data_IF_848748900586
#
_entry.id   IF_848748900586
#
_cell.length_a   1.000
_cell.length_b   1.000
_cell.length_c   1.000
_cell.angle_alpha   90.00
_cell.angle_beta   90.00
_cell.angle_gamma   90.00
#
_symmetry.space_group_name_H-M   'P 1'
#
loop_
_entity.id
_entity.type
_entity.pdbx_description
1 polymer ?
#
# COMPACT_ATOMS: atom_id res chain seq x y z
N UNK A 1 -5.21 52.04 -52.16
CA UNK A 1 -4.82 52.51 -50.59
C UNK A 1 -5.45 52.39 -49.53
N UNK A 2 -5.37 51.37 -48.57
CA UNK A 2 -4.91 51.12 -47.59
C UNK A 2 -5.73 51.60 -46.48
N UNK A 3 -6.20 51.42 -45.66
CA UNK A 3 -6.27 50.31 -44.69
C UNK A 3 -7.36 49.58 -44.10
N UNK A 4 -8.35 48.38 -44.35
CA UNK A 4 -8.14 47.94 -42.96
C UNK A 4 -8.64 48.50 -41.29
N UNK A 5 -9.73 48.31 -40.95
CA UNK A 5 -9.71 47.34 -39.89
C UNK A 5 -11.12 47.63 -39.80
N UNK A 6 -12.17 46.88 -39.76
CA UNK A 6 -13.81 46.30 -39.60
C UNK A 6 -13.37 45.32 -38.60
N UNK A 7 -12.41 45.34 -37.75
CA UNK A 7 -12.07 43.99 -36.70
C UNK A 7 -13.89 43.70 -35.88
N UNK A 8 -15.32 43.46 -36.99
CA UNK A 8 -15.84 43.15 -36.07
C UNK A 8 -16.01 41.42 -35.33
N UNK A 9 -15.90 41.94 -34.23
CA UNK A 9 -16.92 41.52 -32.85
C UNK A 9 -17.22 39.84 -33.73
N UNK A 10 -16.00 39.44 -33.48
CA UNK A 10 -16.28 37.64 -33.81
C UNK A 10 -16.90 37.17 -32.42
N UNK A 11 -18.10 37.21 -32.24
CA UNK A 11 -18.46 36.19 -30.75
C UNK A 11 -18.04 34.99 -30.74
N UNK A 12 -16.60 35.06 -30.17
CA UNK A 12 -16.03 33.61 -29.99
C UNK A 12 -17.25 32.57 -29.32
N UNK A 13 -17.97 31.79 -29.86
CA UNK A 13 -18.41 30.73 -30.08
C UNK A 13 -17.11 29.78 -29.32
N UNK A 14 -17.73 29.35 -28.18
CA UNK A 14 -16.55 28.36 -28.17
C UNK A 14 -16.22 27.15 -28.85
N UNK A 15 -15.33 26.90 -29.46
CA UNK A 15 -15.03 26.28 -30.16
C UNK A 15 -14.72 24.64 -30.01
N UNK A 16 -15.53 23.97 -30.44
CA UNK A 16 -15.23 22.43 -30.27
C UNK A 16 -14.23 21.96 -29.51
N UNK A 17 -13.07 22.47 -30.14
CA UNK A 17 -11.24 22.44 -29.66
C UNK A 17 -12.02 22.58 -27.87
N UNK A 18 -12.15 24.24 -27.95
CA UNK A 18 -12.41 24.49 -26.09
C UNK A 18 -12.88 23.84 -25.42
N UNK A 19 -14.10 22.71 -25.98
CA UNK A 19 -15.11 22.14 -25.17
C UNK A 19 -14.41 20.43 -24.68
N UNK A 20 -13.50 19.89 -26.09
CA UNK A 20 -12.56 19.41 -25.62
C UNK A 20 -11.19 19.61 -24.46
N UNK A 21 -10.41 20.50 -24.71
CA UNK A 21 -9.62 20.67 -23.86
C UNK A 21 -10.25 20.81 -22.56
N UNK A 22 -11.54 21.79 -22.15
CA UNK A 22 -11.92 21.68 -21.04
C UNK A 22 -11.90 20.12 -20.43
N UNK A 23 -12.41 19.49 -20.91
CA UNK A 23 -12.77 18.09 -21.09
C UNK A 23 -11.76 17.16 -20.59
N UNK A 24 -10.74 17.38 -20.86
CA UNK A 24 -9.16 16.29 -21.31
C UNK A 24 -8.58 17.19 -19.93
N UNK A 25 -9.02 18.63 -19.48
CA UNK A 25 -8.14 18.94 -18.05
C UNK A 25 -8.88 18.01 -16.58
N UNK A 26 -10.27 17.86 -16.92
CA UNK A 26 -11.19 17.66 -16.02
C UNK A 26 -10.55 15.94 -16.13
N UNK A 27 -10.58 15.43 -16.97
CA UNK A 27 -10.26 14.43 -16.86
C UNK A 27 -8.74 13.58 -16.18
N UNK A 28 -7.79 14.46 -16.52
CA UNK A 28 -6.41 14.42 -16.09
C UNK A 28 -6.38 14.71 -15.19
N UNK A 29 -6.83 16.21 -14.15
CA UNK A 29 -7.23 16.22 -12.96
C UNK A 29 -7.67 14.99 -12.12
N UNK A 30 -8.76 14.26 -12.29
CA UNK A 30 -9.21 13.78 -11.90
C UNK A 30 -8.30 11.77 -12.07
N UNK A 31 -7.84 11.51 -13.23
CA UNK A 31 -6.90 10.36 -13.48
C UNK A 31 -5.62 10.47 -12.30
N UNK A 32 -5.65 11.68 -12.31
CA UNK A 32 -3.97 11.66 -11.40
C UNK A 32 -4.59 11.90 -9.92
N UNK A 33 -5.58 12.42 -9.44
CA UNK A 33 -6.27 12.28 -8.14
C UNK A 33 -6.77 10.38 -7.94
N UNK A 34 -7.03 9.73 -8.95
CA UNK A 34 -7.37 8.53 -8.43
C UNK A 34 -6.39 7.64 -8.82
N UNK A 35 -5.33 8.09 -9.64
CA UNK A 35 -3.81 7.08 -9.61
C UNK A 35 -2.80 7.52 -8.18
N UNK A 36 -3.00 8.74 -7.86
CA UNK A 36 -2.47 8.86 -6.90
C UNK A 36 -3.57 8.18 -5.62
N UNK A 37 -4.51 8.26 -5.57
CA UNK A 37 -5.25 7.42 -4.27
C UNK A 37 -5.23 5.97 -4.27
N UNK A 38 -5.33 5.64 -5.24
CA UNK A 38 -5.39 4.05 -5.91
C UNK A 38 -4.09 3.07 -5.97
N UNK A 39 -2.81 4.16 -6.03
CA UNK A 39 -1.81 3.35 -6.13
C UNK A 39 -0.99 3.53 -4.45
N UNK A 40 -1.31 4.66 -4.02
CA UNK A 40 -0.65 5.04 -2.72
C UNK A 40 -1.56 4.19 -1.80
N UNK A 41 -2.67 3.53 -1.77
CA UNK A 41 -2.99 3.15 -0.30
C UNK A 41 -2.71 1.33 -0.46
N UNK A 42 -2.94 1.10 -1.50
CA UNK A 42 -2.89 -1.14 -1.82
C UNK A 42 -1.80 -1.57 -1.63
N UNK A 43 -0.85 -0.44 -2.19
CA UNK A 43 0.93 -0.99 -2.24
C UNK A 43 1.54 -0.81 -1.00
N UNK A 44 1.16 0.24 -0.13
CA UNK A 44 1.79 0.27 1.32
C UNK A 44 1.29 -1.06 2.34
N UNK A 45 0.03 -1.20 2.53
CA UNK A 45 -0.52 -2.17 2.85
C UNK A 45 -0.44 -3.83 2.82
N UNK A 46 -0.11 -3.87 1.51
CA UNK A 46 0.97 -5.14 0.83
C UNK A 46 2.31 -5.19 1.17
N UNK A 47 3.21 -4.23 1.06
CA UNK A 47 4.80 -4.26 1.81
C UNK A 47 4.47 -4.44 3.19
N UNK A 48 3.70 -4.00 3.99
CA UNK A 48 3.50 -3.56 5.54
C UNK A 48 3.05 -5.55 6.16
N UNK A 49 2.01 -5.84 5.42
CA UNK A 49 1.55 -7.38 5.64
C UNK A 49 2.89 -8.56 5.35
N UNK A 50 3.14 -8.14 4.08
CA UNK A 50 4.76 -8.75 3.86
C UNK A 50 6.02 -8.67 4.40
N UNK A 51 6.35 -7.32 4.97
CA UNK A 51 6.92 -7.36 6.19
C UNK A 51 6.82 -8.13 7.88
N UNK A 52 5.72 -8.00 7.88
CA UNK A 52 4.93 -8.83 9.29
C UNK A 52 5.10 -10.59 9.12
N UNK A 53 4.76 -10.66 7.48
CA UNK A 53 5.17 -12.16 7.63
C UNK A 53 6.59 -13.00 7.43
N UNK A 54 7.57 -11.39 6.94
CA UNK A 54 8.87 -12.40 7.52
C UNK A 54 9.35 -11.74 8.75
N UNK A 55 8.65 -10.81 9.32
CA UNK A 55 9.43 -10.74 11.03
C UNK A 55 8.61 -11.89 11.85
N UNK A 56 7.47 -12.16 11.52
CA UNK A 56 6.81 -13.65 12.01
C UNK A 56 7.63 -14.79 11.80
N UNK A 57 8.01 -14.94 10.62
CA UNK A 57 8.93 -16.54 10.37
C UNK A 57 10.26 -16.04 11.10
N UNK A 58 11.02 -14.80 11.11
CA UNK A 58 12.50 -14.69 11.81
C UNK A 58 12.10 -15.04 13.34
N UNK A 59 10.86 -14.91 14.25
CA UNK A 59 10.42 -14.77 15.88
C UNK A 59 10.30 -15.79 15.63
N UNK A 60 9.18 -16.82 14.86
CA UNK A 60 9.23 -18.60 15.08
C UNK A 60 10.97 -19.39 14.71
N UNK A 61 11.72 -18.61 13.98
CA UNK A 61 13.09 -19.68 13.91
C UNK A 61 13.94 -19.31 14.97
N UNK A 62 13.43 -18.15 15.57
CA UNK A 62 14.45 -17.89 16.94
C UNK A 62 14.06 -18.12 18.19
N UNK A 63 12.75 -18.45 18.39
CA UNK A 63 11.83 -18.59 19.40
C UNK A 63 10.52 -19.68 19.49
N UNK A 64 10.83 -20.88 18.75
CA UNK A 64 10.20 -22.06 18.76
C UNK A 64 9.64 -22.31 19.75
N UNK A 65 10.37 -22.06 20.77
CA UNK A 65 10.22 -22.93 22.36
C UNK A 65 8.85 -22.11 22.35
N UNK A 66 8.52 -20.91 21.95
CA UNK A 66 6.93 -20.60 22.64
C UNK A 66 5.86 -21.39 22.21
N UNK A 67 6.24 -22.28 21.31
CA UNK A 67 5.25 -23.31 20.85
C UNK A 67 5.38 -24.73 21.42
N UNK A 68 6.26 -24.87 22.56
CA UNK A 68 6.77 -25.90 22.69
C UNK A 68 7.78 -27.00 22.21
N UNK A 69 8.63 -26.05 20.79
CA UNK A 69 9.22 -27.02 19.67
C UNK A 69 10.75 -26.63 20.51
N UNK A 70 10.72 -27.52 21.25
CA UNK A 70 12.59 -27.51 22.04
C UNK A 70 13.70 -27.07 20.40
N UNK A 71 14.30 -25.76 20.87
CA UNK A 71 15.09 -25.50 19.78
C UNK A 71 16.59 -25.53 20.13
N UNK A 72 17.93 -25.51 20.18
CA UNK A 72 19.03 -25.26 20.42
C UNK A 72 19.42 -23.82 20.05
N UNK A 73 19.07 -23.10 18.84
CA UNK A 73 18.73 -21.51 18.75
C UNK A 73 18.18 -20.76 19.62
N UNK A 74 16.91 -21.30 20.35
CA UNK A 74 16.65 -20.56 21.18
C UNK A 74 17.42 -19.84 22.61
N UNK A 75 17.72 -20.85 22.66
CA UNK A 75 19.43 -20.95 24.10
C UNK A 75 20.17 -19.38 23.33
N UNK A 76 20.70 -19.70 22.04
CA UNK A 76 21.58 -18.59 21.91
C UNK A 76 20.67 -17.16 21.89
N UNK A 77 19.54 -17.09 20.76
CA UNK A 77 18.99 -15.65 20.62
C UNK A 77 18.07 -14.90 22.12
N UNK A 78 18.33 -16.20 23.27
CA UNK A 78 17.68 -15.13 24.81
C UNK A 78 18.35 -14.11 24.74
N UNK A 79 19.56 -13.85 24.56
CA UNK A 79 20.51 -12.79 24.75
C UNK A 79 19.63 -11.83 23.73
N UNK A 80 18.65 -11.86 23.02
CA UNK A 80 18.44 -10.69 21.92
C UNK A 80 17.23 -10.44 22.52
N UNK A 81 16.62 -11.40 23.29
CA UNK A 81 15.21 -10.97 24.22
C UNK A 81 14.92 -9.50 24.29
N UNK A 82 16.08 -9.40 25.08
CA UNK A 82 15.39 -8.00 25.83
C UNK A 82 15.50 -6.73 24.95
N UNK A 83 15.73 -6.97 23.56
CA UNK A 83 15.78 -5.78 22.45
C UNK A 83 14.28 -6.60 21.79
N UNK A 84 13.90 -7.50 21.77
CA UNK A 84 12.38 -8.18 21.28
C UNK A 84 11.45 -8.07 21.70
N UNK A 85 11.40 -7.60 23.12
CA UNK A 85 10.21 -8.11 24.00
C UNK A 85 8.91 -7.65 23.68
N UNK A 86 8.68 -6.14 23.48
CA UNK A 86 7.78 -5.74 23.06
C UNK A 86 7.03 -6.58 21.69
N UNK A 87 8.13 -6.74 20.58
CA UNK A 87 7.88 -7.08 19.20
C UNK A 87 7.42 -8.45 19.71
N UNK A 88 8.45 -9.37 20.51
CA UNK A 88 7.85 -10.61 21.33
C UNK A 88 6.00 -11.21 21.36
N UNK A 89 5.84 -10.22 22.56
CA UNK A 89 4.65 -10.04 22.90
C UNK A 89 3.62 -9.58 22.12
N UNK A 90 3.85 -8.86 21.18
CA UNK A 90 2.57 -8.64 20.03
C UNK A 90 2.65 -9.89 18.99
N UNK A 91 3.77 -9.92 18.51
CA UNK A 91 4.34 -11.50 17.67
C UNK A 91 3.09 -12.63 18.28
N UNK A 92 3.88 -12.84 19.42
CA UNK A 92 3.06 -14.32 19.87
C UNK A 92 1.40 -14.29 20.22
N UNK A 93 1.06 -12.46 20.66
CA UNK A 93 -0.30 -12.75 20.51
C UNK A 93 -0.94 -12.46 19.48
N UNK A 94 -0.57 -12.20 18.06
CA UNK A 94 -0.79 -12.37 16.38
C UNK A 94 -0.65 -13.71 15.90
N UNK A 95 0.00 -14.88 16.36
CA UNK A 95 0.23 -16.01 16.67
C UNK A 95 -0.69 -17.01 17.02
N UNK A 96 -1.31 -16.27 17.92
CA UNK A 96 -2.40 -17.23 18.92
C UNK A 96 -3.78 -16.75 18.63
N UNK A 97 -3.89 -16.00 17.92
CA UNK A 97 -5.32 -15.37 17.02
C UNK A 97 -5.36 -15.72 15.71
N UNK A 98 -4.38 -15.92 15.16
CA UNK A 98 -4.24 -16.58 13.72
C UNK A 98 -4.97 -18.02 13.78
N UNK A 99 -5.87 -18.14 13.65
CA UNK A 99 -6.56 -19.34 13.21
C UNK A 99 -6.17 -20.42 12.57
N UNK A 100 -5.57 -19.94 11.01
CA UNK A 100 -4.82 -20.45 9.96
C UNK A 100 -3.74 -19.26 8.89
N UNK A 101 -2.67 -20.64 9.23
CA UNK A 101 -2.11 -19.36 7.90
C UNK A 101 -2.74 -18.95 6.39
N UNK A 102 -3.66 -19.88 5.92
CA UNK A 102 -4.25 -19.89 4.85
C UNK A 102 -5.20 -19.26 5.08
N UNK A 103 -6.10 -18.94 6.25
CA UNK A 103 -6.74 -17.34 6.17
C UNK A 103 -6.02 -15.87 5.52
N UNK A 104 -5.15 -16.03 6.10
CA UNK A 104 -4.23 -14.56 5.78
C UNK A 104 -4.06 -14.76 4.02
N UNK A 105 -3.80 -15.64 4.01
CA UNK A 105 -3.21 -15.88 2.32
C UNK A 105 -4.00 -15.54 1.47
N UNK A 106 -5.48 -16.11 1.58
CA UNK A 106 -6.50 -15.97 1.36
C UNK A 106 -6.76 -14.01 1.16
N UNK A 107 -7.05 -13.35 1.90
CA UNK A 107 -7.24 -12.22 2.49
C UNK A 107 -6.37 -11.35 1.67
N UNK A 108 -4.85 -12.04 1.01
CA UNK A 108 -4.11 -11.33 0.34
C UNK A 108 -3.73 -11.34 -1.21
N UNK A 109 -4.18 -12.66 -1.75
CA UNK A 109 -5.21 -13.33 -3.20
C UNK A 109 -6.48 -13.32 -2.62
N UNK A 110 -7.39 -11.60 -3.16
CA UNK A 110 -8.51 -12.46 -3.65
C UNK A 110 -8.87 -12.91 -4.81
N UNK A 111 -9.44 -14.08 -4.12
CA UNK A 111 -10.70 -15.01 -5.19
C UNK A 111 -11.98 -14.44 -4.53
#
# INVERSE_FOLDING_TARGET
MTDDTAAGDAGEEPTLSDRIDRFLAVVREWAAGLYHGMISHPAFEKVEKEAEDREDTFMLACFPDAFGIPSPVSYYTAELLPYLESEFEAWERRMWNRGSMLERKGQQYHF
#
